data_IF_935837329113
#
_entry.id   IF_935837329113
#
_cell.length_a   1.000
_cell.length_b   1.000
_cell.length_c   1.000
_cell.angle_alpha   90.00
_cell.angle_beta   90.00
_cell.angle_gamma   90.00
#
_symmetry.space_group_name_H-M   'P 1'
#
loop_
_entity.id
_entity.type
_entity.pdbx_description
1 polymer ?
#
# COMPACT_ATOMS: atom_id res chain seq x y z
N UNK A 1 -13.47 7.19 7.77
CA UNK A 1 -14.26 7.44 5.67
C UNK A 1 -12.46 7.46 5.11
N UNK A 2 -12.72 6.33 4.34
CA UNK A 2 -11.67 5.73 3.29
C UNK A 2 -10.84 6.35 1.95
N UNK A 3 -12.18 6.62 1.49
CA UNK A 3 -12.21 7.88 0.00
C UNK A 3 -11.58 7.26 -1.22
N UNK A 4 -11.51 8.12 -1.74
CA UNK A 4 -11.40 7.50 -3.47
C UNK A 4 -10.03 6.34 -3.63
N UNK A 5 -8.87 7.28 -3.03
CA UNK A 5 -7.74 7.08 -2.95
C UNK A 5 -7.20 5.41 -2.50
N UNK A 6 -7.82 5.27 -1.19
CA UNK A 6 -7.33 4.49 -0.21
C UNK A 6 -8.44 2.96 -0.73
N UNK A 7 -9.60 3.64 -0.93
CA UNK A 7 -10.50 2.13 -1.12
C UNK A 7 -9.94 1.78 -2.86
N UNK A 8 -9.62 2.71 -3.49
CA UNK A 8 -8.46 1.76 -4.85
C UNK A 8 -7.44 1.34 -4.88
N UNK A 9 -6.95 1.86 -3.44
CA UNK A 9 -5.23 1.09 -3.09
C UNK A 9 -5.33 -0.12 -2.72
N UNK A 10 -6.55 -0.36 -1.48
CA UNK A 10 -7.13 -1.59 -1.08
C UNK A 10 -7.49 -2.68 -1.94
N UNK A 11 -8.87 -1.91 -2.52
CA UNK A 11 -8.93 -3.06 -3.39
C UNK A 11 -8.60 -3.87 -4.68
N UNK A 12 -7.84 -2.81 -5.09
CA UNK A 12 -6.72 -3.42 -6.32
C UNK A 12 -5.58 -4.49 -6.08
N UNK A 13 -5.25 -4.08 -4.27
CA UNK A 13 -4.33 -4.71 -3.68
C UNK A 13 -4.98 -6.02 -3.53
N UNK A 14 -6.19 -6.69 -3.27
CA UNK A 14 -6.92 -7.53 -3.05
C UNK A 14 -7.08 -8.51 -3.99
N UNK A 15 -6.79 -7.76 -5.63
CA UNK A 15 -6.84 -8.79 -7.02
C UNK A 15 -5.37 -9.50 -6.96
N UNK A 16 -4.26 -8.94 -6.34
CA UNK A 16 -3.30 -8.84 -6.53
C UNK A 16 -2.97 -10.44 -6.83
N UNK A 17 -2.02 -11.06 -7.09
CA UNK A 17 -1.15 -12.47 -6.53
C UNK A 17 -0.45 -12.55 -5.66
N UNK A 18 -0.41 -13.31 -4.83
CA UNK A 18 0.78 -13.46 -3.71
C UNK A 18 -0.01 -12.32 -2.45
N UNK A 19 -0.87 -11.99 -2.65
CA UNK A 19 -1.76 -10.39 -1.33
C UNK A 19 -2.54 -11.53 -0.64
N UNK A 20 -2.42 -11.17 0.50
CA UNK A 20 -3.05 -11.95 1.53
C UNK A 20 -4.18 -11.24 2.03
N UNK A 21 -4.10 -9.76 1.88
CA UNK A 21 -4.62 -8.85 2.15
C UNK A 21 -4.27 -7.51 2.24
N UNK A 22 -5.11 -6.23 2.59
CA UNK A 22 -4.89 -4.82 2.27
C UNK A 22 -5.93 -4.31 3.22
N UNK A 23 -5.09 -2.62 3.83
CA UNK A 23 -6.62 -2.22 4.19
C UNK A 23 -5.55 -0.52 4.59
N UNK A 24 -6.21 0.32 4.93
CA UNK A 24 -6.06 2.00 5.10
C UNK A 24 -5.67 1.60 6.95
N UNK A 25 -4.58 2.50 7.10
CA UNK A 25 -3.95 2.61 8.25
C UNK A 25 -4.00 4.46 8.18
N UNK A 26 -4.01 4.72 9.64
CA UNK A 26 -4.24 5.73 10.17
C UNK A 26 -5.56 6.43 10.23
N UNK A 27 -6.11 7.64 10.16
CA UNK A 27 -7.16 8.58 10.37
C UNK A 27 -8.49 8.00 8.91
N UNK A 28 -7.61 7.97 8.09
CA UNK A 28 -8.57 7.92 6.84
C UNK A 28 -8.57 9.56 6.00
N UNK A 29 -9.16 9.67 5.21
CA UNK A 29 -9.13 10.78 4.18
C UNK A 29 -8.11 11.06 3.35
N UNK A 30 -7.76 10.09 3.07
CA UNK A 30 -6.05 9.54 2.33
C UNK A 30 -5.54 8.98 3.19
N UNK A 31 -3.95 9.22 2.77
CA UNK A 31 -2.95 8.28 3.63
C UNK A 31 -2.18 7.56 2.96
N UNK A 32 -2.07 6.34 3.79
CA UNK A 32 -1.61 5.24 3.57
C UNK A 32 -2.48 3.92 3.29
N UNK A 33 -2.57 2.89 2.61
CA UNK A 33 -2.68 1.81 2.96
C UNK A 33 -1.51 0.55 3.60
N UNK A 34 -1.63 -0.93 4.12
CA UNK A 34 -1.00 -1.26 4.03
C UNK A 34 -1.46 -2.61 3.45
N UNK A 35 -0.47 -3.52 2.61
CA UNK A 35 -0.61 -4.91 2.00
C UNK A 35 0.27 -5.92 2.71
N UNK A 36 -0.21 -6.95 2.83
CA UNK A 36 1.24 -8.07 3.19
C UNK A 36 1.01 -8.78 1.61
N UNK A 37 2.07 -8.77 1.20
CA UNK A 37 2.40 -9.31 0.15
C UNK A 37 3.64 -10.58 -0.06
N UNK A 38 3.57 -11.15 -0.68
CA UNK A 38 4.70 -12.23 -0.93
C UNK A 38 5.74 -12.03 -1.21
N UNK A 39 6.90 -11.74 -0.86
CA UNK A 39 8.09 -11.22 -1.37
C UNK A 39 8.53 -11.23 -2.73
N UNK A 40 8.54 -12.15 -3.13
CA UNK A 40 8.66 -12.63 -4.93
C UNK A 40 7.83 -12.27 -5.90
N UNK A 41 6.90 -11.23 -5.23
CA UNK A 41 5.73 -10.95 -6.29
C UNK A 41 5.36 -9.25 -5.93
N UNK A 42 6.18 -8.70 -4.70
CA UNK A 42 6.14 -7.21 -4.70
C UNK A 42 6.44 -6.34 -5.70
N UNK A 43 7.26 -6.21 -7.07
CA UNK A 43 7.51 -5.84 -7.95
C UNK A 43 6.43 -6.14 -8.99
N UNK A 44 5.79 -7.01 -9.03
CA UNK A 44 4.76 -6.88 -10.27
C UNK A 44 3.36 -6.54 -9.38
N UNK A 45 3.94 -6.33 -8.08
CA UNK A 45 2.65 -6.07 -7.19
C UNK A 45 2.49 -4.55 -7.28
N UNK A 46 3.34 -3.72 -7.37
CA UNK A 46 3.49 -2.04 -7.46
C UNK A 46 3.01 -1.75 -8.68
N UNK A 47 3.78 -2.38 -9.92
CA UNK A 47 3.54 -2.02 -11.23
C UNK A 47 2.46 -2.13 -11.30
N UNK A 48 1.13 -3.13 -11.11
CA UNK A 48 -0.36 -3.21 -10.85
C UNK A 48 -0.94 -2.34 -10.59
N UNK A 49 -0.96 -2.26 -8.86
CA UNK A 49 -1.18 -1.19 -8.53
C UNK A 49 -1.00 0.27 -8.78
N UNK A 50 0.02 0.43 -8.79
CA UNK A 50 0.50 1.86 -9.37
C UNK A 50 -0.10 2.38 -10.09
N UNK A 51 -0.01 1.59 -11.55
CA UNK A 51 -0.70 1.91 -12.99
C UNK A 51 -2.11 1.93 -12.84
N UNK A 52 -2.59 0.76 -12.00
CA UNK A 52 -4.56 1.20 -11.77
C UNK A 52 -4.57 2.13 -10.77
N UNK A 53 -4.29 2.32 -10.23
CA UNK A 53 -4.12 3.66 -8.96
C UNK A 53 -3.93 4.82 -10.17
N UNK A 54 -2.77 5.04 -10.77
CA UNK A 54 -2.96 6.75 -11.38
C UNK A 54 -3.94 6.30 -12.53
N UNK A 55 -3.85 5.53 -13.26
CA UNK A 55 -5.26 5.42 -14.30
C UNK A 55 -7.15 6.13 -13.26
N UNK A 56 -6.73 5.70 -12.11
CA UNK A 56 -8.19 5.91 -11.48
C UNK A 56 -8.07 7.24 -10.84
N UNK A 57 -7.45 7.56 -10.11
CA UNK A 57 -6.96 8.78 -9.39
C UNK A 57 -6.65 9.87 -10.00
N UNK A 58 -5.52 9.61 -11.44
CA UNK A 58 -5.17 10.54 -11.99
C UNK A 58 -3.60 11.38 -11.56
N UNK A 59 -3.14 10.48 -10.17
CA UNK A 59 -1.65 10.75 -10.06
C UNK A 59 -0.96 9.35 -9.43
N UNK A 60 0.50 9.58 -9.32
CA UNK A 60 1.39 8.00 -9.00
C UNK A 60 0.83 8.09 -7.39
N UNK A 61 0.97 6.82 -6.90
CA UNK A 61 1.12 6.38 -5.63
C UNK A 61 2.55 6.38 -5.48
N UNK A 62 3.09 6.06 -3.96
CA UNK A 62 4.11 5.84 -3.45
C UNK A 62 4.29 4.96 -2.79
N UNK A 63 5.05 3.61 -3.07
CA UNK A 63 5.58 2.40 -2.23
C UNK A 63 6.56 2.26 -1.08
N UNK A 64 6.19 1.64 -0.35
CA UNK A 64 7.23 1.48 0.61
C UNK A 64 7.22 -0.31 1.20
N UNK A 65 8.50 -0.56 1.23
CA UNK A 65 8.74 -2.00 2.01
C UNK A 65 9.06 -1.42 3.21
N UNK A 66 7.54 -1.93 4.32
CA UNK A 66 7.91 -1.51 5.55
C UNK A 66 8.85 -3.08 6.61
N UNK A 67 9.88 -2.70 7.37
CA UNK A 67 10.49 -3.22 8.31
C UNK A 67 10.26 -2.90 9.57
N UNK A 68 9.85 -3.26 10.20
CA UNK A 68 9.16 -3.31 11.68
C UNK A 68 11.07 -3.63 12.83
N UNK A 69 11.14 -2.11 12.86
CA UNK A 69 12.06 -1.68 13.71
C UNK A 69 12.18 -1.01 15.33
N UNK A 70 13.06 -1.06 16.41
CA UNK A 70 12.75 -0.36 16.95
C UNK A 70 12.25 1.48 17.21
N UNK A 71 11.83 1.17 18.67
CA UNK A 71 11.40 2.66 18.97
C UNK A 71 12.80 3.36 19.48
N UNK A 72 12.17 4.71 19.49
CA UNK A 72 13.33 5.47 19.41
C UNK A 72 14.54 5.18 21.55
N UNK A 73 15.29 5.55 20.76
CA UNK A 73 16.55 5.29 21.85
C UNK A 73 17.85 6.36 21.91
N UNK A 74 18.50 5.77 22.92
CA UNK A 74 19.91 6.98 22.60
C UNK A 74 20.64 5.72 21.59
N UNK A 75 21.44 6.01 21.18
CA UNK A 75 22.58 5.99 20.22
C UNK A 75 23.71 6.21 20.88
N UNK A 76 24.49 5.13 20.90
CA UNK A 76 25.71 5.17 21.34
C UNK A 76 27.05 5.66 20.43
#
# INVERSE_FOLDING_TARGET
>A
MTGLELDTLVHTAWEQKGVLGARMTGAGFGGCAIALVQKDTVEAFKEAVGKHYEEVVGYAPSFYIAEVAGGSRVLD
#
